data_IF_783268082593
#
_entry.id   IF_783268082593
#
_cell.length_a   1.000
_cell.length_b   1.000
_cell.length_c   1.000
_cell.angle_alpha   90.00
_cell.angle_beta   90.00
_cell.angle_gamma   90.00
#
_symmetry.space_group_name_H-M   'P 1'
#
loop_
_entity.id
_entity.type
_entity.pdbx_description
1 polymer ?
#
# COMPACT_ATOMS: atom_id res chain seq x y z
N UNK A 1 1.69 24.86 -5.50
CA UNK A 1 1.02 24.04 -4.51
C UNK A 1 0.02 23.44 -4.83
N UNK A 2 -0.82 22.02 -5.01
CA UNK A 2 -1.95 21.65 -5.43
C UNK A 2 -2.94 21.07 -4.39
N UNK A 3 -2.68 22.01 -2.70
CA UNK A 3 -3.62 21.62 -1.77
C UNK A 3 -3.69 20.43 -1.80
N UNK A 4 -2.75 19.63 -1.75
CA UNK A 4 -2.78 17.60 -1.84
C UNK A 4 -1.52 17.24 -1.30
N UNK A 5 -1.55 16.32 -0.90
CA UNK A 5 -0.48 15.16 -0.24
C UNK A 5 0.80 15.70 -1.15
N UNK A 6 0.54 15.62 -2.29
CA UNK A 6 1.61 15.70 -3.17
C UNK A 6 2.76 16.87 -3.30
N UNK A 7 1.75 18.39 -2.68
CA UNK A 7 2.54 18.89 -2.26
C UNK A 7 4.15 19.05 -0.86
N UNK A 8 4.21 17.90 -0.73
CA UNK A 8 5.08 17.12 0.25
C UNK A 8 6.26 16.47 -1.12
N UNK A 9 7.78 17.37 -1.12
CA UNK A 9 8.70 16.74 -1.89
C UNK A 9 9.04 15.27 -1.95
N UNK A 10 9.09 14.33 -2.90
CA UNK A 10 9.33 12.76 -3.36
C UNK A 10 7.92 12.07 -2.85
N UNK A 11 6.72 12.77 -2.57
CA UNK A 11 5.58 11.44 -2.79
C UNK A 11 5.30 11.79 -4.09
N UNK A 12 4.59 10.51 -4.08
CA UNK A 12 4.10 10.41 -5.66
C UNK A 12 2.72 9.59 -5.08
N UNK A 13 1.33 9.57 -5.88
CA UNK A 13 -0.22 9.08 -5.40
C UNK A 13 -0.30 8.67 -6.38
N UNK A 14 -0.37 6.83 -7.04
CA UNK A 14 -1.43 6.90 -8.22
C UNK A 14 -2.82 6.36 -7.61
N UNK A 15 -3.91 6.30 -8.65
CA UNK A 15 -4.95 5.44 -8.83
C UNK A 15 -5.52 4.30 -9.65
N UNK A 16 -6.11 3.30 -9.20
CA UNK A 16 -6.83 2.76 -10.20
C UNK A 16 -8.08 2.59 -9.92
N UNK A 17 -9.41 2.61 -10.28
CA UNK A 17 -10.69 2.58 -10.25
C UNK A 17 -10.90 1.56 -11.73
N UNK A 18 -11.76 0.40 -10.64
CA UNK A 18 -12.11 -0.73 -11.73
C UNK A 18 -13.78 -0.55 -12.39
N UNK A 19 -13.51 -0.15 -13.17
CA UNK A 19 -14.74 0.12 -14.21
C UNK A 19 -15.93 -0.52 -13.91
N UNK A 20 -15.65 -2.10 -13.88
CA UNK A 20 -16.87 -3.26 -13.17
C UNK A 20 -17.64 -3.06 -12.71
N UNK A 21 -17.17 -2.11 -11.20
CA UNK A 21 -17.52 -2.03 -9.30
C UNK A 21 -17.02 -0.59 -9.21
N UNK A 22 -17.30 -0.24 -8.34
CA UNK A 22 -16.90 1.16 -7.25
C UNK A 22 -15.90 0.35 -6.34
N UNK A 23 -15.16 -0.16 -6.75
CA UNK A 23 -13.97 -0.32 -6.17
C UNK A 23 -12.35 0.34 -6.82
N UNK A 24 -10.74 -0.28 -6.30
CA UNK A 24 -9.99 0.39 -6.58
C UNK A 24 -9.39 0.13 -5.40
N UNK A 25 -7.56 0.28 -5.96
CA UNK A 25 -6.42 0.85 -5.21
C UNK A 25 -5.49 2.49 -5.44
N UNK A 26 -5.13 2.61 -4.27
CA UNK A 26 -4.32 3.85 -4.03
C UNK A 26 -2.97 4.03 -3.46
N UNK A 27 -2.01 4.42 -4.13
CA UNK A 27 -0.79 3.41 -3.53
C UNK A 27 -0.09 5.15 -3.74
N UNK A 28 0.38 5.37 -1.91
CA UNK A 28 1.23 6.31 -2.16
C UNK A 28 2.99 5.99 -2.23
N UNK A 29 3.20 6.29 -3.00
CA UNK A 29 4.87 5.78 -3.32
C UNK A 29 5.74 6.39 -2.78
N UNK A 30 6.99 6.16 -2.04
CA UNK A 30 8.18 6.72 -1.47
C UNK A 30 9.39 5.86 -2.05
N UNK A 31 9.42 5.69 -3.43
CA UNK A 31 10.62 4.99 -3.82
C UNK A 31 12.18 5.27 -3.33
N UNK A 32 12.33 6.11 -3.05
CA UNK A 32 13.49 6.79 -1.87
C UNK A 32 13.76 6.11 -1.01
N UNK A 33 12.54 5.56 -0.18
CA UNK A 33 12.29 5.33 1.28
C UNK A 33 11.41 6.32 1.95
N UNK A 34 10.82 6.10 3.23
CA UNK A 34 10.12 7.26 3.85
C UNK A 34 9.62 6.70 5.01
N UNK A 35 10.16 7.53 6.07
CA UNK A 35 10.24 7.28 7.70
C UNK A 35 8.25 7.07 7.94
N UNK A 36 8.12 5.49 8.13
CA UNK A 36 6.37 5.46 8.81
C UNK A 36 6.16 4.42 9.79
N UNK A 37 4.73 5.18 10.15
CA UNK A 37 4.75 4.44 11.24
C UNK A 37 2.97 4.50 11.12
N UNK A 38 2.22 3.46 12.22
CA UNK A 38 1.06 3.78 11.79
C UNK A 38 -0.16 3.13 13.66
N UNK A 39 -0.89 3.49 13.27
CA UNK A 39 -1.76 3.83 14.60
C UNK A 39 -3.26 2.87 13.79
N UNK A 40 -3.84 1.49 13.99
CA UNK A 40 -4.91 0.98 13.82
C UNK A 40 -5.68 0.75 14.88
N UNK A 41 -7.19 1.94 15.13
CA UNK A 41 -7.98 2.49 16.26
C UNK A 41 -9.24 1.37 15.30
N UNK A 42 -9.94 0.79 14.02
CA UNK A 42 -10.82 0.08 13.84
C UNK A 42 -10.91 -1.26 14.91
N UNK A 43 -12.03 -1.97 14.91
CA UNK A 43 -12.30 -2.42 15.85
C UNK A 43 -11.58 -4.45 15.16
N UNK A 44 -12.27 -4.31 13.76
CA UNK A 44 -11.93 -4.91 12.53
C UNK A 44 -10.88 -4.71 11.25
N UNK A 45 -9.86 -4.56 12.23
CA UNK A 45 -8.56 -4.49 10.45
C UNK A 45 -7.93 -5.09 9.70
N UNK A 46 -8.05 -4.65 7.95
CA UNK A 46 -7.63 -5.35 7.29
C UNK A 46 -6.35 -4.67 7.05
N UNK A 47 -5.33 -5.25 7.43
CA UNK A 47 -3.93 -5.09 7.20
C UNK A 47 -2.50 -5.76 6.95
N UNK A 48 -1.65 -5.50 6.03
CA UNK A 48 -0.53 -5.95 5.85
C UNK A 48 0.36 -5.27 6.21
N UNK A 49 1.79 -6.16 6.56
CA UNK A 49 3.09 -5.60 7.50
C UNK A 49 3.43 -4.11 8.16
N UNK A 50 2.36 -3.86 8.99
CA UNK A 50 1.76 -3.17 10.12
C UNK A 50 2.80 -3.50 11.39
N UNK A 51 3.08 -4.75 11.49
CA UNK A 51 3.99 -4.95 12.88
C UNK A 51 5.62 -4.36 12.40
N UNK A 52 5.89 -4.37 10.94
CA UNK A 52 7.06 -3.92 10.67
C UNK A 52 7.21 -2.60 11.06
N UNK A 53 5.91 -1.56 10.82
CA UNK A 53 6.22 -0.18 11.52
C UNK A 53 6.32 0.21 12.76
N UNK A 54 6.36 -0.78 14.03
CA UNK A 54 7.16 -0.71 15.31
C UNK A 54 8.10 0.25 15.54
N UNK A 55 8.61 1.18 16.29
CA UNK A 55 9.79 1.63 16.25
C UNK A 55 11.22 0.79 16.96
N UNK A 56 10.34 -0.20 17.18
CA UNK A 56 11.28 -1.70 17.82
C UNK A 56 11.92 -2.24 17.02
N UNK A 57 11.18 -2.20 15.77
CA UNK A 57 11.98 -3.43 14.73
C UNK A 57 13.11 -2.92 13.62
N UNK A 58 13.51 -3.63 13.03
CA UNK A 58 14.89 -3.19 12.22
C UNK A 58 14.35 -2.15 10.83
N UNK A 59 12.94 -2.35 10.42
CA UNK A 59 12.55 -1.85 9.12
C UNK A 59 12.15 0.21 9.59
N UNK A 60 13.49 0.69 9.12
CA UNK A 60 13.64 2.06 9.09
C UNK A 60 12.42 2.87 7.90
N UNK A 61 11.93 2.27 6.99
CA UNK A 61 11.81 3.46 6.12
C UNK A 61 10.69 2.30 5.03
N UNK A 62 9.79 2.68 4.58
CA UNK A 62 8.68 1.99 3.33
C UNK A 62 8.83 2.82 2.03
N UNK A 63 8.50 2.13 0.84
CA UNK A 63 8.49 2.08 -0.39
C UNK A 63 7.28 2.96 -1.06
N UNK A 64 5.87 2.27 0.02
CA UNK A 64 4.71 2.79 -0.61
C UNK A 64 3.66 2.80 0.42
N UNK A 65 2.53 3.08 0.30
CA UNK A 65 1.40 2.70 1.47
C UNK A 65 0.82 1.96 0.41
N UNK A 66 -0.40 1.44 0.44
CA UNK A 66 -1.76 0.87 -0.28
C UNK A 66 -2.43 1.38 0.22
N UNK A 67 -3.99 1.35 0.14
CA UNK A 67 -4.90 1.55 -0.04
C UNK A 67 -5.59 0.94 -0.75
N UNK A 68 -6.79 0.09 -0.69
CA UNK A 68 -7.51 -0.49 -1.28
C UNK A 68 -9.11 -1.46 -1.26
N UNK A 69 -9.67 -1.16 -1.88
CA UNK A 69 -11.37 -2.07 -1.45
C UNK A 69 -11.03 -3.30 -1.87
N UNK A 70 -12.03 -3.76 -1.26
CA UNK A 70 -12.19 -5.51 -1.65
C UNK A 70 -12.19 -6.37 -0.23
N UNK A 71 -12.37 -5.55 1.25
CA UNK A 71 -12.05 -5.65 2.18
C UNK A 71 -10.40 -6.85 2.22
N UNK A 72 -10.22 -7.71 2.85
CA UNK A 72 -9.24 -8.87 2.90
C UNK A 72 -8.60 -9.27 1.78
N UNK A 73 -9.64 -9.00 1.07
CA UNK A 73 -9.19 -10.13 -0.51
C UNK A 73 -8.42 -9.01 -1.60
N UNK A 74 -8.57 -8.04 -0.83
CA UNK A 74 -7.79 -6.42 -1.49
C UNK A 74 -6.32 -6.18 -1.17
N UNK A 75 -6.12 -7.54 0.03
CA UNK A 75 -4.53 -7.24 0.22
C UNK A 75 -3.93 -7.45 -0.74
N UNK A 76 -4.12 -8.25 -1.88
CA UNK A 76 -3.25 -9.17 -2.82
C UNK A 76 -2.61 -8.03 -3.70
N UNK A 77 -3.31 -6.79 -3.91
CA UNK A 77 -2.95 -5.75 -4.81
C UNK A 77 -1.53 -5.25 -4.09
N UNK A 78 -0.99 -5.72 -3.18
CA UNK A 78 0.31 -5.36 -2.32
C UNK A 78 1.38 -6.23 -3.26
N UNK A 79 0.90 -7.31 -3.69
CA UNK A 79 1.78 -7.88 -4.44
C UNK A 79 2.35 -7.33 -5.69
N UNK A 80 1.29 -6.52 -6.11
CA UNK A 80 1.55 -5.71 -7.67
C UNK A 80 2.27 -4.83 -7.28
N UNK A 81 2.43 -3.64 -6.00
CA UNK A 81 2.97 -2.80 -5.96
C UNK A 81 4.36 -3.09 -5.75
N UNK A 82 4.53 -4.35 -4.77
CA UNK A 82 5.94 -4.65 -4.48
C UNK A 82 6.36 -5.07 -5.77
N UNK A 83 6.06 -5.99 -6.70
CA UNK A 83 7.12 -6.17 -7.88
C UNK A 83 7.24 -5.24 -9.10
N UNK A 84 6.30 -3.94 -8.36
CA UNK A 84 6.88 -3.34 -9.20
C UNK A 84 7.65 -1.95 -8.65
N UNK A 85 7.96 -1.95 -7.40
CA UNK A 85 9.16 -0.84 -6.96
C UNK A 85 10.63 -2.06 -6.56
N UNK A 86 10.04 -3.83 -7.00
CA UNK A 86 11.19 -4.28 -7.06
C UNK A 86 11.85 -4.04 -8.85
N UNK A 87 10.90 -3.91 -9.52
CA UNK A 87 11.36 -3.74 -10.96
C UNK A 87 12.58 -2.90 -10.91
N UNK A 88 11.92 -1.74 -10.37
CA UNK A 88 12.73 -0.71 -10.14
C UNK A 88 13.78 -0.54 -9.00
N UNK A 89 14.11 -1.62 -8.57
CA UNK A 89 15.15 -1.97 -7.54
C UNK A 89 14.79 -0.40 -6.19
N UNK A 90 13.43 -0.48 -6.02
CA UNK A 90 13.22 0.17 -4.79
C UNK A 90 13.31 -0.91 -3.51
N UNK A 91 13.33 -0.79 -2.01
CA UNK A 91 13.51 -1.86 -1.26
C UNK A 91 14.65 -1.39 -0.07
N UNK A 92 14.50 -2.46 1.06
CA UNK A 92 15.63 -2.65 1.65
C UNK A 92 16.23 -3.71 1.30
N UNK A 93 17.80 -3.04 1.55
CA UNK A 93 18.93 -3.68 0.94
C UNK A 93 18.52 -5.23 1.90
N UNK A 94 19.07 -6.41 1.21
CA UNK A 94 18.67 -7.39 2.29
C UNK A 94 19.95 -8.53 1.44
N UNK A 95 21.28 -8.23 1.83
CA UNK A 95 22.44 -8.89 0.97
C UNK A 95 22.52 -8.44 -0.51
N UNK A 96 22.16 -9.17 -1.54
CA UNK A 96 22.15 -8.82 -3.26
C UNK A 96 20.69 -8.67 -3.20
N UNK A 97 19.57 -9.14 -2.49
CA UNK A 97 18.09 -8.47 -2.96
C UNK A 97 17.89 -7.37 -2.30
N UNK A 98 17.01 -6.91 -2.79
CA UNK A 98 16.26 -5.65 -2.38
C UNK A 98 14.77 -5.81 -2.00
N UNK A 99 13.86 -5.47 -1.19
CA UNK A 99 12.57 -5.75 -0.65
C UNK A 99 12.11 -4.64 -0.25
N UNK A 100 10.95 -4.34 -1.43
CA UNK A 100 10.02 -3.19 -0.81
C UNK A 100 9.15 -3.52 0.41
N UNK A 101 9.06 -2.54 1.26
CA UNK A 101 8.35 -2.59 2.76
C UNK A 101 6.84 -2.01 1.98
N UNK A 102 5.60 -2.72 1.77
CA UNK A 102 4.74 -2.21 1.18
C UNK A 102 3.12 -2.33 2.45
N UNK A 103 3.16 -1.33 3.43
CA UNK A 103 2.21 -1.41 4.34
C UNK A 103 0.79 -0.94 3.50
N UNK A 104 -0.24 -2.05 4.01
CA UNK A 104 -1.33 -2.12 3.39
C UNK A 104 -2.55 -1.73 4.20
N UNK A 105 -3.48 -1.22 3.79
CA UNK A 105 -4.73 -0.97 4.75
C UNK A 105 -6.13 -1.23 3.55
N UNK A 106 -7.36 -1.91 3.87
CA UNK A 106 -8.39 -2.08 3.07
C UNK A 106 -9.66 -1.89 3.83
N UNK A 107 -10.95 -1.43 2.66
CA UNK A 107 -12.22 -0.65 3.55
C UNK A 107 -13.38 -2.33 3.05
N UNK A 108 -14.36 -2.10 3.17
CA UNK A 108 -15.12 -3.07 2.86
C UNK A 108 -15.93 -2.11 1.88
N UNK A 109 -15.82 -2.66 0.67
CA UNK A 109 -16.80 -2.26 -0.94
C UNK A 109 -17.21 -3.64 -1.46
N UNK A 110 -17.46 -4.67 -0.52
CA UNK A 110 -17.91 -6.02 -1.09
C UNK A 110 -19.46 -6.13 -1.19
N UNK A 111 -20.22 -5.17 -0.71
CA UNK A 111 -21.76 -4.93 -0.98
C UNK A 111 -22.17 -4.67 -2.27
N UNK A 112 -21.14 -3.56 -2.75
CA UNK A 112 -21.90 -2.69 -3.63
C UNK A 112 -21.10 -3.42 -5.12
N UNK A 113 -22.73 -3.79 -5.65
CA UNK A 113 -22.01 -4.36 -7.09
C UNK A 113 -21.87 -6.59 -7.04
N UNK A 114 -20.96 -7.01 -7.85
CA UNK A 114 -20.54 -8.01 -8.21
C UNK A 114 -18.99 -8.24 -6.79
N UNK A 115 -19.59 -8.59 -5.67
CA UNK A 115 -18.16 -9.10 -4.70
C UNK A 115 -17.16 -9.77 -5.38
N UNK A 116 -16.90 -11.08 -6.78
CA UNK A 116 -16.23 -11.42 -7.12
C UNK A 116 -14.84 -10.47 -7.79
N UNK A 117 -15.34 -9.36 -8.46
CA UNK A 117 -14.67 -8.24 -8.82
C UNK A 117 -14.06 -7.37 -7.84
N UNK A 118 -13.01 -7.62 -7.51
CA UNK A 118 -12.05 -6.85 -6.70
C UNK A 118 -10.44 -6.50 -6.86
N UNK A 119 -10.01 -6.14 -6.33
CA UNK A 119 -8.25 -5.51 -6.31
C UNK A 119 -7.30 -6.60 -6.32
N UNK A 120 -6.54 -6.73 -7.49
CA UNK A 120 -5.51 -7.54 -7.44
C UNK A 120 -4.08 -7.29 -8.09
N UNK A 121 -3.45 -7.79 -8.08
CA UNK A 121 -1.62 -7.44 -7.89
C UNK A 121 -1.49 -7.39 -9.26
#
# INVERSE_FOLDING_TARGET
MTDSIVDVAGLAVGHFSDTRRPTGCTVVLTPQGAVCGVDVRGAAPGTRETELLSPLNAVEQVHAVLLAGGSAFGLDAAGGVMRWLEERGAGVAVGPVRVPIVPAAILFDLWIGDARIRPDA
#
